data_IF_077549503653
#
_entry.id   IF_077549503653
#
_cell.length_a   1.000
_cell.length_b   1.000
_cell.length_c   1.000
_cell.angle_alpha   90.00
_cell.angle_beta   90.00
_cell.angle_gamma   90.00
#
_symmetry.space_group_name_H-M   'P 1'
#
loop_
_entity.id
_entity.type
_entity.pdbx_description
1 polymer ?
#
# COMPACT_ATOMS: atom_id res chain seq x y z
N UNK A 1 -2.68 -4.39 -4.83
CA UNK A 1 -3.55 -5.37 -6.38
C UNK A 1 -2.93 -4.62 -7.46
N UNK A 2 -3.94 -4.72 -8.58
CA UNK A 2 -3.94 -4.57 -9.64
C UNK A 2 -4.04 -2.50 -9.33
N UNK A 3 -3.10 -1.82 -10.64
CA UNK A 3 -2.99 -0.84 -10.71
C UNK A 3 -2.83 -0.45 -11.86
N UNK A 4 -3.69 0.88 -12.45
CA UNK A 4 -3.23 1.09 -13.52
C UNK A 4 -2.20 1.71 -13.75
N UNK A 5 -1.65 1.35 -15.25
CA UNK A 5 0.08 1.62 -15.35
C UNK A 5 0.24 2.84 -16.33
N UNK A 6 1.33 3.20 -15.82
CA UNK A 6 2.11 4.15 -16.48
C UNK A 6 3.69 3.99 -16.77
N UNK A 7 3.73 5.35 -17.38
CA UNK A 7 5.53 5.26 -17.85
C UNK A 7 6.56 5.46 -16.65
N UNK A 8 6.81 4.55 -15.33
CA UNK A 8 7.45 5.21 -14.80
C UNK A 8 9.30 5.72 -14.92
N UNK A 9 9.49 5.93 -15.93
CA UNK A 9 10.80 6.66 -15.98
C UNK A 9 10.32 7.97 -16.26
N UNK A 10 8.89 8.40 -16.26
CA UNK A 10 8.57 9.77 -16.63
C UNK A 10 8.31 10.26 -15.34
N UNK A 11 7.88 9.66 -13.69
CA UNK A 11 7.82 9.63 -12.90
C UNK A 11 8.41 10.05 -11.82
N UNK A 12 8.32 11.09 -10.71
CA UNK A 12 9.40 10.86 -9.15
C UNK A 12 8.55 10.37 -8.34
N UNK A 13 8.96 10.37 -6.99
CA UNK A 13 7.93 9.94 -5.96
C UNK A 13 6.82 11.12 -5.61
N UNK A 14 7.16 12.14 -6.03
CA UNK A 14 5.62 13.31 -5.42
C UNK A 14 5.25 13.66 -7.17
N UNK A 15 4.91 12.61 -8.02
CA UNK A 15 4.01 12.81 -9.20
C UNK A 15 2.93 12.43 -9.32
N UNK A 16 2.21 12.99 -9.87
CA UNK A 16 0.75 13.26 -9.89
C UNK A 16 0.95 12.04 -10.93
N UNK A 17 0.89 10.61 -10.56
CA UNK A 17 0.92 10.00 -11.42
C UNK A 17 -0.47 8.92 -12.15
N UNK A 18 -1.79 9.88 -11.21
CA UNK A 18 -3.14 9.57 -11.91
C UNK A 18 -3.31 10.31 -13.13
N UNK A 19 -2.76 11.23 -13.33
CA UNK A 19 -2.46 11.73 -14.46
C UNK A 19 -2.17 11.75 -15.67
N UNK A 20 -1.08 10.63 -15.16
CA UNK A 20 -0.25 10.45 -16.16
C UNK A 20 -0.59 8.59 -16.67
N UNK A 21 -1.82 7.85 -16.41
CA UNK A 21 -1.84 6.70 -16.28
C UNK A 21 -2.29 6.43 -18.45
N UNK A 22 -1.58 5.23 -18.43
CA UNK A 22 -1.48 4.90 -20.18
C UNK A 22 -3.30 4.57 -20.13
N UNK A 23 -3.74 4.90 -21.22
CA UNK A 23 -5.13 3.98 -21.91
C UNK A 23 -5.30 2.43 -20.53
N UNK A 24 -6.73 2.91 -19.92
CA UNK A 24 -7.11 1.83 -19.18
C UNK A 24 -7.70 0.58 -19.76
N UNK A 25 -7.28 -0.63 -19.48
CA UNK A 25 -7.24 -1.79 -19.64
C UNK A 25 -8.10 -2.69 -18.77
N UNK A 26 -8.13 -1.80 -17.66
CA UNK A 26 -9.35 -2.69 -16.77
C UNK A 26 -9.54 -1.63 -15.82
N UNK A 27 -11.12 -1.70 -15.17
CA UNK A 27 -11.73 -0.99 -14.20
C UNK A 27 -11.26 -0.72 -13.25
N UNK A 28 -10.26 -1.10 -12.58
CA UNK A 28 -9.91 -1.29 -11.04
C UNK A 28 -8.81 -0.12 -10.82
N UNK A 29 -9.51 0.19 -9.58
CA UNK A 29 -8.16 1.32 -8.92
C UNK A 29 -7.74 0.79 -7.79
N UNK A 30 -6.54 1.10 -7.78
CA UNK A 30 -5.40 0.57 -6.65
C UNK A 30 -5.82 0.70 -5.22
N UNK A 31 -4.99 -0.04 -4.32
CA UNK A 31 -5.53 0.04 -2.70
C UNK A 31 -6.92 -0.43 -2.74
N UNK A 32 -8.19 -0.69 -3.46
CA UNK A 32 -9.35 -0.87 -3.13
C UNK A 32 -9.48 -2.80 -2.71
N UNK A 33 -10.51 -3.28 -2.11
CA UNK A 33 -11.08 -4.96 -2.34
C UNK A 33 -11.19 -5.23 -4.01
N UNK A 34 -11.61 -4.57 -4.79
CA UNK A 34 -11.76 -5.06 -6.11
C UNK A 34 -10.49 -5.49 -6.82
N UNK A 35 -9.74 -4.28 -6.80
CA UNK A 35 -8.11 -4.79 -7.34
C UNK A 35 -7.51 -5.86 -6.57
N UNK A 36 -7.84 -5.98 -5.45
CA UNK A 36 -6.88 -6.89 -5.02
C UNK A 36 -7.57 -8.42 -5.21
N UNK A 37 -9.05 -8.84 -5.05
CA UNK A 37 -9.61 -9.89 -5.69
C UNK A 37 -9.15 -10.08 -6.87
N UNK A 38 -9.05 -8.82 -7.86
CA UNK A 38 -8.76 -9.19 -9.58
C UNK A 38 -6.92 -9.85 -9.45
N UNK A 39 -6.24 -9.08 -8.22
CA UNK A 39 -5.33 -9.98 -8.33
C UNK A 39 -5.18 -11.24 -7.75
N UNK A 40 -6.00 -12.15 -6.88
CA UNK A 40 -5.67 -13.17 -6.72
C UNK A 40 -6.43 -14.03 -7.29
N UNK A 41 -7.84 -13.69 -8.23
CA UNK A 41 -8.41 -14.26 -9.71
C UNK A 41 -7.56 -14.47 -10.58
N UNK A 42 -6.35 -13.78 -10.76
CA UNK A 42 -5.35 -13.78 -11.25
C UNK A 42 -3.91 -14.55 -11.25
N UNK A 43 -3.87 -15.10 -10.33
CA UNK A 43 -3.28 -16.29 -9.18
C UNK A 43 -2.10 -15.45 -8.62
N UNK A 44 -2.65 -14.43 -8.37
CA UNK A 44 -1.22 -13.63 -7.43
C UNK A 44 -1.57 -14.73 -5.98
N UNK A 45 -0.02 -14.81 -5.69
CA UNK A 45 0.11 -16.03 -4.16
C UNK A 45 -0.26 -14.96 -3.03
N UNK A 46 0.37 -13.59 -3.39
CA UNK A 46 0.25 -12.48 -2.68
C UNK A 46 0.06 -11.24 -3.16
N UNK A 47 -0.43 -10.26 -2.56
CA UNK A 47 -1.11 -8.81 -2.49
C UNK A 47 -0.19 -7.82 -1.85
N UNK A 48 0.49 -6.82 -2.31
CA UNK A 48 0.66 -5.32 -1.21
C UNK A 48 -0.17 -4.43 -1.21
N UNK A 49 -0.20 -3.77 -0.54
CA UNK A 49 -0.94 -2.94 -0.39
C UNK A 49 -0.58 -1.69 0.64
N UNK A 50 -0.85 -0.18 0.55
CA UNK A 50 -0.23 0.88 1.74
C UNK A 50 -1.48 1.16 2.83
N UNK A 51 -0.84 1.24 3.74
CA UNK A 51 -1.76 1.95 4.76
C UNK A 51 -1.24 3.23 5.42
N UNK A 52 -1.93 4.21 5.81
CA UNK A 52 -1.37 5.62 6.48
C UNK A 52 -2.61 5.47 7.67
N UNK A 53 -2.21 6.39 8.89
CA UNK A 53 -3.36 6.32 9.96
C UNK A 53 -4.25 7.33 9.55
N UNK A 54 -5.34 7.40 9.30
CA UNK A 54 -6.57 8.82 9.51
C UNK A 54 -6.63 9.62 11.17
N UNK A 55 -7.10 10.29 11.08
CA UNK A 55 -7.38 11.27 12.50
C UNK A 55 -8.12 10.83 13.61
N UNK A 56 -8.77 9.54 13.35
CA UNK A 56 -9.59 8.84 14.40
C UNK A 56 -9.12 7.74 14.42
N UNK A 57 -7.97 7.62 14.14
CA UNK A 57 -6.75 6.36 14.12
C UNK A 57 -7.10 4.89 13.66
N UNK A 58 -7.71 5.06 12.46
CA UNK A 58 -8.08 3.78 11.64
C UNK A 58 -6.88 4.16 10.37
N UNK A 59 -7.07 2.46 10.00
CA UNK A 59 -5.71 2.25 9.19
C UNK A 59 -6.41 2.46 8.04
N UNK A 60 -6.41 3.91 6.90
CA UNK A 60 -6.68 3.73 5.57
C UNK A 60 -5.98 2.92 4.87
N UNK A 61 -6.45 2.20 3.73
CA UNK A 61 -5.67 1.93 2.46
C UNK A 61 -5.49 3.19 1.68
N UNK A 62 -4.10 3.28 1.25
CA UNK A 62 -4.02 4.44 0.35
C UNK A 62 -2.33 4.46 0.42
N UNK A 63 -2.20 4.83 -0.72
CA UNK A 63 -0.45 4.89 -1.22
C UNK A 63 0.16 6.54 -0.89
N UNK A 64 -0.78 7.58 -1.95
CA UNK A 64 -0.05 8.95 -1.98
C UNK A 64 0.11 9.67 -1.06
N UNK A 65 1.25 10.67 -0.35
CA UNK A 65 1.37 11.66 0.78
C UNK A 65 0.12 12.39 0.36
N UNK A 66 -0.55 13.00 -0.42
CA UNK A 66 -1.58 14.13 -0.16
C UNK A 66 -2.73 13.17 -1.03
N UNK A 67 -4.02 13.88 -0.50
CA UNK A 67 -4.93 13.50 -0.87
C UNK A 67 -5.60 13.91 -2.65
N UNK A 68 -5.09 15.02 -2.98
CA UNK A 68 -5.32 15.75 -4.07
C UNK A 68 -5.73 15.17 -5.50
N UNK A 69 -4.31 14.70 -5.49
CA UNK A 69 -3.93 13.93 -6.72
C UNK A 69 -5.23 13.14 -7.27
N UNK A 70 -5.32 12.11 -6.16
CA UNK A 70 -6.88 11.23 -6.66
C UNK A 70 -7.85 11.51 -6.80
N UNK A 71 -8.29 12.38 -5.63
CA UNK A 71 -9.88 12.74 -4.82
C UNK A 71 -9.92 14.41 -5.23
N UNK A 72 -9.08 15.25 -5.61
CA UNK A 72 -9.38 16.83 -5.77
C UNK A 72 -9.65 17.15 -4.38
N UNK A 73 -8.97 16.64 -3.36
CA UNK A 73 -9.41 16.79 -2.27
C UNK A 73 -8.02 17.74 -1.68
N UNK A 74 -7.44 18.26 -1.43
CA UNK A 74 -6.28 19.06 -0.44
C UNK A 74 -6.34 17.90 0.83
N UNK A 75 -5.09 18.08 1.51
CA UNK A 75 -4.74 17.42 2.94
C UNK A 75 -4.25 16.02 2.89
N UNK A 76 -3.34 15.29 4.04
CA UNK A 76 -3.41 13.91 3.71
C UNK A 76 -4.45 13.34 4.48
N UNK A 77 -4.33 11.69 4.73
CA UNK A 77 -5.19 10.89 5.70
C UNK A 77 -5.21 11.15 6.79
N UNK A 78 -4.24 11.88 7.49
CA UNK A 78 -4.31 12.07 8.96
C UNK A 78 -5.37 13.35 8.98
N UNK A 79 -5.78 13.96 8.19
CA UNK A 79 -6.07 15.40 8.21
C UNK A 79 -7.74 15.03 8.43
N UNK A 80 -8.03 13.80 8.16
CA UNK A 80 -9.69 13.38 7.91
C UNK A 80 -9.99 12.14 8.53
N UNK A 81 -11.10 12.12 9.16
CA UNK A 81 -12.11 10.71 9.70
C UNK A 81 -12.14 9.63 8.54
N UNK A 82 -12.19 8.33 9.15
CA UNK A 82 -12.33 7.25 7.82
C UNK A 82 -13.28 7.39 7.22
N UNK A 83 -14.84 8.13 8.00
CA UNK A 83 -16.02 8.24 7.78
C UNK A 83 -15.89 9.69 6.50
N UNK A 84 -15.16 10.44 6.47
CA UNK A 84 -15.28 11.52 5.57
C UNK A 84 -14.27 11.06 4.37
N UNK A 85 -12.41 10.44 4.51
CA UNK A 85 -12.19 9.69 3.59
C UNK A 85 -13.18 8.55 2.54
N UNK A 86 -13.94 8.24 2.94
CA UNK A 86 -14.94 6.72 2.39
C UNK A 86 -15.97 7.28 1.76
N UNK A 87 -16.17 8.98 1.54
CA UNK A 87 -16.76 9.85 0.71
C UNK A 87 -16.05 10.25 -0.05
N UNK A 88 -14.60 10.42 -0.56
CA UNK A 88 -13.83 11.05 -1.44
C UNK A 88 -13.97 10.11 -2.48
N UNK A 89 -13.89 10.36 -3.68
CA UNK A 89 -14.01 9.81 -4.76
C UNK A 89 -12.27 9.17 -4.88
N UNK A 90 -11.78 8.35 -4.76
CA UNK A 90 -10.43 7.91 -5.33
C UNK A 90 -9.86 7.73 -6.66
N UNK A 91 -11.28 7.85 -7.43
CA UNK A 91 -11.03 7.93 -9.03
C UNK A 91 -10.91 9.20 -9.56
N UNK A 92 -11.22 10.18 -8.65
CA UNK A 92 -11.26 11.24 -9.19
C UNK A 92 -10.53 11.75 -10.61
N UNK A 93 -8.91 11.81 -10.11
CA UNK A 93 -8.03 12.48 -10.84
C UNK A 93 -7.45 11.46 -11.94
N UNK A 94 -7.77 10.14 -12.44
CA UNK A 94 -7.01 9.61 -12.97
C UNK A 94 -7.28 9.88 -14.35
N UNK A 95 -6.73 10.11 -15.62
CA UNK A 95 -6.67 10.81 -16.85
C UNK A 95 -5.98 9.94 -18.31
N UNK A 96 -5.80 9.60 -18.83
CA UNK A 96 -4.40 9.03 -19.72
C UNK A 96 -4.65 9.77 -21.19
N UNK A 97 -5.00 11.70 -21.41
CA UNK A 97 -5.32 12.24 -22.38
C UNK A 97 -4.99 13.84 -21.74
N UNK A 98 -4.27 13.65 -20.71
CA UNK A 98 -4.25 14.91 -20.02
C UNK A 98 -5.45 16.13 -20.19
N UNK A 99 -6.09 15.15 -19.05
CA UNK A 99 -7.50 15.81 -18.47
C UNK A 99 -8.42 16.16 -19.18
N UNK A 100 -8.41 15.72 -20.73
CA UNK A 100 -9.72 15.87 -21.47
C UNK A 100 -10.75 14.76 -21.09
N UNK A 101 -10.33 13.64 -20.75
CA UNK A 101 -11.20 12.76 -19.86
C UNK A 101 -10.82 11.78 -18.59
N UNK A 102 -12.06 11.86 -17.54
CA UNK A 102 -11.84 10.99 -16.56
C UNK A 102 -12.07 9.53 -16.57
N UNK A 103 -11.85 8.79 -16.44
CA UNK A 103 -12.74 7.13 -17.02
C UNK A 103 -12.93 6.63 -15.61
N UNK A 104 -12.45 7.30 -14.85
CA UNK A 104 -12.65 6.37 -13.11
C UNK A 104 -13.46 7.50 -12.31
N UNK A 105 -13.39 8.55 -12.64
CA UNK A 105 -14.36 9.90 -11.62
C UNK A 105 -15.84 9.23 -11.83
N UNK A 106 -16.19 9.35 -10.27
CA UNK A 106 -17.45 8.99 -9.55
C UNK A 106 -17.75 7.25 -9.61
N UNK A 107 -16.58 6.56 -9.35
CA UNK A 107 -16.18 5.62 -9.75
C UNK A 107 -15.44 5.03 -7.87
N UNK A 108 -14.80 6.02 -7.47
CA UNK A 108 -14.05 5.22 -6.78
C UNK A 108 -14.70 6.06 -5.00
N UNK A 109 -15.87 6.42 -4.89
CA UNK A 109 -16.40 6.78 -4.01
C UNK A 109 -16.74 5.52 -3.07
N UNK A 110 -16.43 5.66 -2.00
CA UNK A 110 -16.73 4.38 -0.71
C UNK A 110 -15.13 3.69 -1.25
N UNK A 111 -14.60 3.67 -1.94
CA UNK A 111 -13.78 2.37 -2.00
C UNK A 111 -12.65 2.19 -1.53
N UNK A 112 -11.71 3.52 -0.55
CA UNK A 112 -11.19 3.32 0.31
C UNK A 112 -11.32 2.44 1.20
N UNK A 113 -10.77 1.35 1.49
CA UNK A 113 -10.71 0.42 2.65
C UNK A 113 -10.04 0.69 3.96
N UNK A 114 -10.27 0.51 5.07
CA UNK A 114 -9.62 0.31 6.06
C UNK A 114 -8.75 -1.07 5.87
N UNK A 115 -7.88 -1.73 6.76
CA UNK A 115 -7.13 -2.61 7.31
C UNK A 115 -8.10 -3.98 7.01
N UNK A 116 -9.00 -3.16 8.49
CA UNK A 116 -9.96 -4.60 8.91
C UNK A 116 -11.12 -4.70 7.66
N UNK A 117 -11.53 -3.95 6.61
CA UNK A 117 -12.09 -4.29 5.95
C UNK A 117 -11.40 -5.47 5.00
N UNK A 118 -10.17 -5.02 4.53
CA UNK A 118 -8.99 -5.60 3.46
C UNK A 118 -9.01 -7.20 4.96
N UNK A 119 -9.14 -7.16 5.83
CA UNK A 119 -8.83 -8.89 6.46
C UNK A 119 -10.27 -9.16 6.31
N UNK A 120 -11.26 -9.30 6.73
CA UNK A 120 -12.82 -9.61 6.67
C UNK A 120 -12.93 -10.06 5.55
N UNK A 121 -12.22 -9.19 4.08
CA UNK A 121 -12.85 -9.48 2.77
C UNK A 121 -12.05 -11.05 2.18
N UNK A 122 -10.68 -11.13 2.84
CA UNK A 122 -9.42 -11.49 2.67
C UNK A 122 -8.89 -12.76 3.32
N UNK A 123 -9.71 -13.56 4.61
CA UNK A 123 -9.04 -14.04 6.19
C UNK A 123 -7.89 -14.84 5.45
N UNK A 124 -8.02 -15.40 4.67
CA UNK A 124 -7.01 -16.52 3.99
C UNK A 124 -6.14 -16.39 3.28
N UNK A 125 -5.99 -15.25 2.60
CA UNK A 125 -4.72 -14.79 1.38
C UNK A 125 -3.46 -13.84 2.07
N UNK A 126 -2.52 -13.97 1.71
CA UNK A 126 -1.26 -13.47 2.05
C UNK A 126 -1.50 -12.12 1.68
N UNK A 127 -0.37 -11.03 2.76
CA UNK A 127 -0.23 -9.95 2.32
C UNK A 127 1.27 -9.93 2.58
N UNK A 128 1.27 -7.95 2.14
CA UNK A 128 2.81 -7.01 2.26
C UNK A 128 1.86 -6.01 2.49
N UNK A 129 2.32 -5.69 3.76
CA UNK A 129 1.23 -4.42 4.32
C UNK A 129 2.82 -3.35 4.33
N UNK A 130 2.34 -2.27 3.51
CA UNK A 130 2.87 -1.14 3.43
C UNK A 130 3.08 0.35 4.09
N UNK A 131 3.63 0.61 5.85
CA UNK A 131 3.59 1.21 6.16
C UNK A 131 3.99 2.42 5.77
N UNK A 132 3.21 3.66 4.85
CA UNK A 132 3.65 4.47 4.04
C UNK A 132 3.63 6.06 4.40
N UNK A 133 3.10 6.15 5.68
CA UNK A 133 3.52 7.52 6.24
C UNK A 133 5.04 7.66 7.12
N UNK A 134 5.54 6.37 7.42
CA UNK A 134 6.64 6.80 7.87
C UNK A 134 6.30 7.25 9.68
N UNK A 135 5.63 6.74 10.10
CA UNK A 135 4.80 7.62 11.62
C UNK A 135 4.78 6.18 12.74
N UNK A 136 5.73 6.54 13.70
CA UNK A 136 5.97 5.53 14.34
C UNK A 136 4.26 5.02 15.24
N UNK A 137 3.35 6.10 15.73
CA UNK A 137 2.30 6.08 15.99
C UNK A 137 1.20 4.95 15.05
N UNK A 138 1.64 4.95 13.55
CA UNK A 138 0.89 4.11 12.50
C UNK A 138 1.35 2.18 12.95
N UNK A 139 2.82 2.47 13.18
CA UNK A 139 3.33 1.03 13.42
C UNK A 139 2.59 0.46 14.75
N UNK A 140 2.40 1.17 15.81
CA UNK A 140 1.81 1.10 16.68
C UNK A 140 0.41 0.58 17.02
N UNK A 141 -0.75 1.21 15.89
CA UNK A 141 -1.80 1.02 15.94
C UNK A 141 -1.92 -0.10 14.85
N UNK A 142 -0.70 -0.10 13.52
CA UNK A 142 -1.33 -2.11 12.93
C UNK A 142 -0.70 -2.96 13.94
N UNK A 143 0.30 -2.77 14.80
CA UNK A 143 0.33 -3.83 15.73
C UNK A 143 -0.78 -4.10 16.74
N UNK A 144 -1.54 -3.05 17.54
CA UNK A 144 -2.50 -3.16 17.89
C UNK A 144 -3.65 -4.52 17.03
N UNK A 145 -3.64 -3.93 16.17
CA UNK A 145 -4.41 -5.06 15.15
C UNK A 145 -4.00 -6.50 15.20
N UNK A 146 -2.23 -6.81 14.31
CA UNK A 146 -1.90 -7.89 14.11
C UNK A 146 -1.69 -8.61 15.15
N UNK A 147 -1.28 -8.00 16.64
CA UNK A 147 -1.66 -9.62 17.74
C UNK A 147 -2.83 -9.80 18.07
N UNK A 148 -4.08 -9.36 17.85
CA UNK A 148 -5.37 -10.18 17.77
C UNK A 148 -5.81 -11.02 16.95
N UNK A 149 -4.69 -11.56 15.81
CA UNK A 149 -4.34 -12.41 15.04
C UNK A 149 -3.99 -13.92 15.54
N UNK A 150 -4.91 -14.55 14.49
CA UNK A 150 -3.76 -16.12 15.05
C UNK A 150 -2.93 -16.44 14.72
N UNK A 151 -1.73 -17.39 15.20
CA UNK A 151 -0.68 -17.14 14.68
C UNK A 151 -0.65 -17.88 12.59
N UNK A 152 -1.79 -18.43 12.68
CA UNK A 152 -1.57 -18.78 11.26
C UNK A 152 -1.92 -17.92 10.33
N UNK A 153 -2.73 -17.01 10.39
CA UNK A 153 -3.14 -15.51 9.74
C UNK A 153 -1.93 -14.59 10.16
N UNK A 154 -1.65 -14.73 11.02
CA UNK A 154 -0.16 -13.82 11.24
C UNK A 154 0.53 -14.14 10.58
N UNK A 155 1.43 -15.31 10.09
CA UNK A 155 2.18 -15.68 9.49
C UNK A 155 1.63 -15.91 7.88
N UNK A 156 0.58 -15.22 7.11
CA UNK A 156 0.47 -15.11 5.98
C UNK A 156 0.67 -13.50 5.70
N UNK A 157 1.07 -12.84 6.68
CA UNK A 157 1.24 -11.49 6.90
C UNK A 157 2.92 -11.05 6.43
N UNK A 158 2.86 -9.81 5.86
CA UNK A 158 4.62 -9.42 6.07
C UNK A 158 4.24 -7.85 5.90
N UNK A 159 4.97 -7.01 6.94
CA UNK A 159 5.41 -5.74 6.94
C UNK A 159 6.74 -4.96 6.55
N UNK A 160 6.19 -3.93 5.71
CA UNK A 160 7.14 -3.39 5.15
C UNK A 160 7.16 -1.75 5.58
N UNK A 161 7.88 -0.68 5.48
CA UNK A 161 7.68 0.56 5.74
C UNK A 161 8.65 1.72 5.48
N UNK A 162 8.60 3.03 5.16
CA UNK A 162 9.62 4.00 5.20
C UNK A 162 10.07 4.67 6.44
N UNK A 163 10.31 3.60 8.00
CA UNK A 163 10.98 4.05 8.58
C UNK A 163 11.51 2.88 9.24
N UNK A 164 12.33 2.80 10.08
CA UNK A 164 13.24 2.38 10.13
C UNK A 164 13.09 1.94 11.02
N UNK A 165 12.70 3.25 12.35
CA UNK A 165 12.57 3.03 13.68
C UNK A 165 11.11 2.27 13.50
N UNK A 166 10.13 2.55 12.98
CA UNK A 166 8.87 1.61 12.90
C UNK A 166 8.93 0.45 13.26
N UNK A 167 9.86 0.00 11.83
CA UNK A 167 10.49 -1.34 11.64
C UNK A 167 10.61 -2.20 12.78
N UNK A 168 11.98 -1.85 12.95
CA UNK A 168 12.69 -2.52 14.47
C UNK A 168 11.47 -2.25 15.88
N UNK A 169 10.77 -1.05 15.84
CA UNK A 169 10.27 -1.25 16.80
C UNK A 169 9.05 -2.45 17.09
N UNK A 170 8.23 -2.50 15.64
CA UNK A 170 7.90 -3.86 15.65
C UNK A 170 8.40 -5.26 15.63
N UNK A 171 9.71 -4.96 15.27
CA UNK A 171 10.25 -6.80 15.79
C UNK A 171 10.53 -6.68 17.09
N UNK A 172 10.65 -5.98 17.94
CA UNK A 172 10.75 -5.61 19.23
C UNK A 172 9.67 -6.54 20.02
N UNK A 173 7.96 -6.28 19.56
CA UNK A 173 6.78 -6.81 19.52
C UNK A 173 6.70 -7.93 19.72
N UNK A 174 6.74 -8.94 17.98
CA UNK A 174 6.94 -10.22 17.99
C UNK A 174 8.50 -10.72 17.23
N UNK A 175 9.13 -11.65 17.32
CA UNK A 175 9.81 -12.59 16.35
C UNK A 175 9.15 -13.42 15.39
N UNK A 176 7.96 -13.66 15.08
CA UNK A 176 7.43 -14.02 14.12
C UNK A 176 6.95 -13.01 13.15
N UNK A 177 6.67 -12.20 13.20
CA UNK A 177 6.33 -11.47 12.06
C UNK A 177 7.14 -11.09 10.99
N UNK A 178 6.77 -11.53 9.58
CA UNK A 178 7.56 -10.84 8.77
C UNK A 178 7.99 -9.69 8.65
N UNK A 179 9.41 -9.49 8.68
CA UNK A 179 9.43 -7.95 8.86
C UNK A 179 10.53 -7.89 7.52
N UNK A 180 10.06 -6.81 6.59
CA UNK A 180 10.73 -6.46 5.50
C UNK A 180 11.48 -4.86 5.50
N UNK A 181 12.58 -4.60 5.70
CA UNK A 181 13.07 -3.19 5.76
C UNK A 181 13.74 -2.74 4.49
N UNK A 182 13.53 -1.61 3.89
CA UNK A 182 13.45 -1.08 2.43
C UNK A 182 15.05 -0.68 2.72
N UNK A 183 15.27 0.05 3.59
CA UNK A 183 17.09 -0.07 3.99
C UNK A 183 18.22 -0.81 3.81
N UNK A 184 17.66 -2.18 4.63
CA UNK A 184 18.12 -3.67 4.36
C UNK A 184 18.25 -3.97 3.45
N UNK A 185 16.91 -4.04 2.44
CA UNK A 185 16.82 -5.03 0.67
C UNK A 185 18.01 -4.10 -0.04
N UNK A 186 18.05 -2.85 -0.22
CA UNK A 186 18.80 -1.91 -0.60
C UNK A 186 19.73 -2.06 -0.29
N UNK A 187 20.26 -2.03 0.67
CA UNK A 187 21.75 -2.71 1.07
C UNK A 187 22.75 -3.67 0.71
N UNK A 188 21.36 -4.84 0.85
CA UNK A 188 21.62 -5.75 0.28
C UNK A 188 21.78 -6.06 -1.39
N UNK A 189 21.29 -5.43 -2.07
CA UNK A 189 21.21 -5.34 -3.36
C UNK A 189 22.17 -4.59 -3.93
N UNK A 190 22.96 -3.52 -3.05
CA UNK A 190 24.06 -2.37 -3.20
C UNK A 190 25.37 -3.49 -3.28
N UNK A 191 25.24 -4.37 -1.91
CA UNK A 191 26.26 -5.32 -1.73
C UNK A 191 26.36 -6.67 -2.79
N UNK A 192 25.05 -6.78 -3.27
CA UNK A 192 25.33 -7.79 -4.59
C UNK A 192 25.72 -7.49 -5.96
N UNK A 193 25.19 -6.63 -5.86
CA UNK A 193 25.79 -5.46 -7.34
C UNK A 193 27.58 -5.09 -7.37
N UNK A 194 27.88 -5.08 -6.08
CA UNK A 194 29.54 -5.00 -6.21
C UNK A 194 30.17 -5.95 -6.23
N UNK A 195 29.60 -6.84 -5.69
CA UNK A 195 30.20 -8.51 -5.38
C UNK A 195 30.26 -9.52 -6.72
N UNK A 196 29.76 -9.11 -7.42
CA UNK A 196 29.09 -9.71 -8.39
C UNK A 196 27.98 -10.78 -8.06
N UNK A 197 26.74 -11.49 -8.79
CA UNK A 197 25.54 -11.60 -8.19
C UNK A 197 26.18 -13.73 -8.58
N UNK A 198 26.00 -14.41 -7.68
CA UNK A 198 26.45 -15.32 -7.38
C UNK A 198 24.82 -16.33 -7.47
N UNK A 199 23.98 -16.00 -8.02
CA UNK A 199 23.14 -16.42 -7.81
C UNK A 199 21.80 -17.44 -6.41
N UNK A 200 22.85 -16.74 -5.65
CA UNK A 200 22.29 -16.89 -4.04
C UNK A 200 21.76 -15.41 -3.55
N UNK A 201 20.31 -15.92 -2.90
CA UNK A 201 19.48 -15.13 -2.28
C UNK A 201 19.84 -14.98 -0.89
N UNK A 202 20.69 -14.17 -0.13
CA UNK A 202 21.11 -13.39 1.46
C UNK A 202 20.25 -14.07 2.33
N UNK A 203 20.45 -14.51 3.39
CA UNK A 203 19.61 -14.70 4.19
C UNK A 203 18.89 -13.14 4.50
N UNK A 204 18.75 -12.51 4.49
CA UNK A 204 18.43 -11.16 4.73
C UNK A 204 17.59 -10.68 4.17
N UNK A 205 17.18 -11.16 2.40
CA UNK A 205 16.52 -11.05 1.72
C UNK A 205 15.52 -12.41 2.10
N UNK A 206 15.28 -13.33 2.79
CA UNK A 206 14.46 -14.17 2.86
C UNK A 206 13.73 -14.02 3.64
#
# INVERSE_FOLDING_TARGET
GLAQTFDESKADWDSNTAAMIDPPTHPYLENTISSMQAAFDLGADAVEFDVKLSKDKQLAVFHDATLEFKTGIEGEIQDYTMAELKKMDIGYGYTADGGKTYPFRGKGVGQMPTIDEVFESFPDKEFVIEVKDGKLETYKVLWQKLKTLSPERLDKLSVCGASEEGVQWLRTQSSSLKLLSKKRMLNALIKYELLGFTGYIPEEMK
#
